data_IF_474039666776
#
_entry.id   IF_474039666776
#
_cell.length_a   1.000
_cell.length_b   1.000
_cell.length_c   1.000
_cell.angle_alpha   90.00
_cell.angle_beta   90.00
_cell.angle_gamma   90.00
#
_symmetry.space_group_name_H-M   'P 1'
#
loop_
_entity.id
_entity.type
_entity.pdbx_description
1 polymer ?
#
# COMPACT_ATOMS: atom_id res chain seq x y z
N UNK A 1 -13.37 -8.33 -0.64
CA UNK A 1 -11.93 -9.37 -1.34
C UNK A 1 -11.37 -8.03 -1.46
N UNK A 2 -9.50 -7.89 -2.01
CA UNK A 2 -8.92 -7.44 -2.36
C UNK A 2 -8.45 -7.60 -3.82
N UNK A 3 -8.75 -6.62 -4.71
CA UNK A 3 -8.24 -6.86 -6.16
C UNK A 3 -7.60 -5.81 -6.46
N UNK A 4 -6.08 -6.41 -7.42
CA UNK A 4 -5.54 -5.63 -7.99
C UNK A 4 -6.05 -4.75 -9.43
N UNK A 5 -6.13 -3.38 -9.61
CA UNK A 5 -6.28 -2.77 -10.46
C UNK A 5 -6.12 -3.37 -12.00
N UNK A 6 -4.51 -4.09 -12.35
CA UNK A 6 -3.63 -4.14 -12.96
C UNK A 6 -2.77 -4.74 -12.51
N UNK A 7 -1.72 -6.06 -13.15
CA UNK A 7 -0.31 -6.52 -12.71
C UNK A 7 0.59 -5.77 -13.32
N UNK A 8 0.65 -4.92 -14.31
CA UNK A 8 1.64 -4.44 -14.55
C UNK A 8 2.66 -5.71 -15.43
N UNK A 9 2.36 -6.63 -15.54
CA UNK A 9 3.62 -7.35 -16.54
C UNK A 9 2.49 -8.50 -17.61
N UNK A 10 3.82 -8.49 -18.31
CA UNK A 10 3.11 -9.55 -19.59
C UNK A 10 2.51 -10.60 -19.56
N UNK A 11 0.79 -10.54 -19.70
CA UNK A 11 0.18 -12.01 -19.85
C UNK A 11 -0.72 -11.82 -17.86
N UNK A 12 -0.63 -10.68 -17.33
CA UNK A 12 -0.70 -10.22 -16.37
C UNK A 12 -2.52 -9.50 -16.52
N UNK A 13 -2.96 -9.75 -15.23
CA UNK A 13 -4.79 -9.17 -15.25
C UNK A 13 -4.66 -7.22 -16.07
N UNK A 14 -5.39 -7.40 -16.64
CA UNK A 14 -5.78 -6.40 -17.79
C UNK A 14 -6.70 -5.81 -16.94
N UNK A 15 -6.95 -4.28 -17.37
CA UNK A 15 -7.90 -3.49 -16.83
C UNK A 15 -9.33 -4.79 -17.16
N UNK A 16 -9.60 -4.50 -18.39
CA UNK A 16 -11.13 -5.68 -18.51
C UNK A 16 -11.58 -6.73 -18.06
N UNK A 17 -10.23 -7.34 -18.05
CA UNK A 17 -10.30 -8.71 -16.93
C UNK A 17 -10.33 -8.57 -15.42
N UNK A 18 -9.99 -6.99 -14.88
CA UNK A 18 -10.42 -6.83 -13.40
C UNK A 18 -11.52 -6.49 -13.37
N UNK A 19 -12.41 -5.66 -14.64
CA UNK A 19 -13.80 -5.12 -14.23
C UNK A 19 -14.25 -6.46 -14.35
N UNK A 20 -14.42 -7.64 -14.97
CA UNK A 20 -15.19 -8.98 -15.45
C UNK A 20 -14.87 -9.65 -14.08
N UNK A 21 -13.79 -9.95 -13.65
CA UNK A 21 -13.53 -10.28 -12.00
C UNK A 21 -14.26 -9.63 -11.02
N UNK A 22 -14.40 -8.30 -10.86
CA UNK A 22 -14.81 -7.63 -9.91
C UNK A 22 -16.64 -7.41 -10.28
N UNK A 23 -16.84 -7.73 -11.26
CA UNK A 23 -18.97 -7.78 -12.10
C UNK A 23 -19.14 -8.80 -11.22
N UNK A 24 -18.24 -10.01 -11.74
CA UNK A 24 -18.05 -11.89 -11.23
C UNK A 24 -18.89 -12.29 -9.85
N UNK A 25 -17.60 -11.38 -9.16
CA UNK A 25 -17.36 -11.14 -7.62
C UNK A 25 -18.27 -10.16 -6.75
N UNK A 26 -18.82 -9.32 -7.59
CA UNK A 26 -20.22 -8.69 -7.17
C UNK A 26 -21.46 -9.43 -7.53
N UNK A 27 -21.71 -10.20 -8.03
CA UNK A 27 -22.44 -11.57 -8.48
C UNK A 27 -22.75 -12.33 -7.78
N UNK A 28 -21.73 -12.65 -6.95
CA UNK A 28 -21.69 -13.74 -5.77
C UNK A 28 -22.11 -13.11 -4.51
N UNK A 29 -22.09 -11.85 -4.47
CA UNK A 29 -22.72 -11.16 -3.10
C UNK A 29 -21.62 -11.03 -2.43
N UNK A 30 -20.84 -10.73 -2.62
CA UNK A 30 -18.99 -9.96 -1.72
C UNK A 30 -19.89 -8.71 -1.22
N UNK A 31 -19.24 -8.43 0.16
CA UNK A 31 -19.82 -7.07 0.72
C UNK A 31 -19.07 -5.99 0.50
N UNK A 32 -17.43 -6.35 0.30
CA UNK A 32 -16.99 -4.93 -0.21
C UNK A 32 -15.79 -5.54 -1.27
N UNK A 33 -15.02 -4.49 -2.13
CA UNK A 33 -14.08 -4.60 -3.26
C UNK A 33 -12.97 -3.72 -2.22
N UNK A 34 -12.33 -4.13 -2.32
CA UNK A 34 -10.41 -3.02 -1.59
C UNK A 34 -9.91 -3.24 -2.95
N UNK A 35 -10.39 -1.63 -3.56
CA UNK A 35 -9.05 -1.51 -4.52
C UNK A 35 -7.59 -1.05 -4.37
N UNK A 36 -6.70 -1.96 -4.67
CA UNK A 36 -5.17 -1.55 -5.09
C UNK A 36 -4.77 -1.74 -6.25
N UNK A 37 -3.17 -1.61 -6.57
CA UNK A 37 -2.47 -2.04 -7.34
C UNK A 37 -1.28 -2.26 -7.05
N UNK A 38 -0.55 -2.95 -8.08
CA UNK A 38 0.82 -2.81 -7.69
C UNK A 38 1.04 -5.21 -7.43
N UNK A 39 2.21 -5.41 -8.02
CA UNK A 39 2.84 -6.49 -7.73
C UNK A 39 4.05 -6.28 -6.82
N UNK A 40 3.94 -7.67 -6.12
CA UNK A 40 5.63 -7.54 -5.65
C UNK A 40 6.64 -7.82 -6.85
N UNK A 41 6.47 -9.03 -7.59
CA UNK A 41 7.52 -8.63 -8.66
C UNK A 41 7.75 -7.54 -9.52
N UNK A 42 7.43 -6.61 -9.07
CA UNK A 42 6.95 -5.09 -10.43
C UNK A 42 7.02 -4.26 -8.98
N UNK A 43 7.89 -3.41 -8.66
CA UNK A 43 7.42 -2.45 -7.47
C UNK A 43 6.81 -1.31 -7.47
N UNK A 44 5.34 -1.43 -8.20
CA UNK A 44 4.39 -0.34 -8.85
C UNK A 44 4.11 0.04 -7.27
N UNK A 45 4.26 -0.64 -6.11
CA UNK A 45 4.11 -0.42 -4.89
C UNK A 45 4.78 0.89 -3.77
N UNK A 46 6.38 0.73 -4.46
CA UNK A 46 7.37 1.84 -4.20
C UNK A 46 7.18 3.17 -5.03
N UNK A 47 6.09 3.51 -6.01
CA UNK A 47 6.45 4.58 -6.27
C UNK A 47 7.22 4.23 -8.06
N UNK A 48 7.87 2.80 -8.05
CA UNK A 48 8.30 2.42 -9.42
C UNK A 48 7.55 2.75 -10.81
N UNK A 49 6.02 2.41 -10.47
CA UNK A 49 5.33 2.49 -11.63
C UNK A 49 4.24 3.76 -12.10
N UNK A 50 4.56 4.67 -11.32
CA UNK A 50 4.48 6.05 -11.20
C UNK A 50 4.78 7.22 -11.40
N UNK A 51 4.00 8.41 -12.92
CA UNK A 51 5.16 9.39 -13.35
C UNK A 51 5.54 10.11 -11.90
N UNK A 52 6.87 10.98 -12.09
CA UNK A 52 6.92 12.18 -11.49
C UNK A 52 5.92 12.86 -11.31
N UNK A 53 5.30 12.98 -10.35
CA UNK A 53 4.19 13.60 -10.51
C UNK A 53 2.78 13.46 -9.50
N UNK A 54 2.63 12.05 -9.65
CA UNK A 54 1.18 11.77 -8.81
C UNK A 54 1.64 11.92 -7.56
N UNK A 55 0.40 12.49 -6.77
CA UNK A 55 0.90 12.96 -5.70
C UNK A 55 -0.10 12.03 -4.22
N UNK A 56 -1.17 11.41 -4.98
CA UNK A 56 -2.04 11.19 -4.08
C UNK A 56 -3.00 9.98 -5.09
N UNK A 57 -3.70 8.72 -4.33
CA UNK A 57 -4.69 8.13 -5.19
C UNK A 57 -4.52 7.10 -6.29
N UNK A 58 -3.77 6.62 -6.02
CA UNK A 58 -2.69 6.05 -7.43
C UNK A 58 -4.05 5.08 -8.41
N UNK A 59 -5.12 4.98 -7.63
CA UNK A 59 -5.52 4.12 -8.59
C UNK A 59 -7.49 4.49 -8.47
N UNK A 60 -7.22 5.99 -8.24
CA UNK A 60 -8.69 6.22 -8.13
C UNK A 60 -9.60 6.70 -9.38
N UNK A 61 -8.86 6.92 -10.70
CA UNK A 61 -9.47 7.17 -11.57
C UNK A 61 -10.26 5.40 -12.06
N UNK A 62 -8.91 4.35 -12.23
CA UNK A 62 -9.32 3.70 -12.30
C UNK A 62 -11.07 2.55 -11.40
N UNK A 63 -10.90 2.77 -10.21
CA UNK A 63 -11.66 2.99 -8.90
C UNK A 63 -13.33 3.58 -9.13
N UNK A 64 -13.22 5.18 -9.24
CA UNK A 64 -14.07 5.34 -10.11
C UNK A 64 -15.10 4.85 -11.10
N UNK A 65 -13.78 4.38 -12.06
CA UNK A 65 -14.82 3.40 -13.58
C UNK A 65 -15.38 2.18 -13.19
N UNK A 66 -14.52 1.54 -12.42
CA UNK A 66 -15.18 0.69 -12.01
C UNK A 66 -16.36 0.66 -10.71
N UNK A 67 -16.86 1.46 -10.43
CA UNK A 67 -17.33 2.02 -9.72
C UNK A 67 -19.33 2.40 -10.15
N UNK A 68 -18.92 2.48 -10.99
CA UNK A 68 -20.07 2.99 -12.47
C UNK A 68 -20.67 1.43 -13.16
N UNK A 69 -19.57 0.46 -12.80
CA UNK A 69 -20.20 -0.94 -13.38
C UNK A 69 -20.51 -1.95 -12.38
N UNK A 70 -20.28 -1.71 -11.20
CA UNK A 70 -20.47 -2.56 -9.98
C UNK A 70 -21.78 -2.11 -8.82
N UNK A 71 -21.88 -2.33 -8.41
CA UNK A 71 -23.13 -1.69 -6.71
C UNK A 71 -22.30 -2.35 -5.65
N UNK A 72 -21.52 -3.04 -5.76
CA UNK A 72 -20.80 -3.67 -4.31
C UNK A 72 -19.58 -2.57 -4.11
N UNK A 73 -20.06 -2.15 -2.88
CA UNK A 73 -18.70 -0.93 -2.18
C UNK A 73 -17.52 -1.11 -2.51
N UNK A 74 -16.94 0.30 -2.72
CA UNK A 74 -15.45 0.36 -3.19
C UNK A 74 -14.54 0.70 -1.86
N UNK A 75 -13.80 0.16 -1.77
CA UNK A 75 -12.51 0.48 -1.06
C UNK A 75 -11.64 1.11 -1.23
N UNK A 76 -10.86 2.11 -1.61
CA UNK A 76 -9.84 2.56 -2.19
C UNK A 76 -8.62 2.28 -1.18
N UNK A 77 -7.44 1.95 -1.44
CA UNK A 77 -6.03 1.91 -0.61
C UNK A 77 -4.77 2.33 -1.83
N UNK A 78 -4.30 3.35 -1.29
CA UNK A 78 -3.00 3.71 -2.39
C UNK A 78 -2.20 5.07 -1.68
N UNK A 79 -2.01 5.24 -1.35
CA UNK A 79 -1.35 6.51 -1.63
C UNK A 79 -2.17 7.78 -1.13
N UNK A 80 -3.17 7.56 -0.30
CA UNK A 80 -3.77 8.59 0.58
C UNK A 80 -3.48 8.60 1.74
N UNK A 81 -3.14 9.83 1.62
CA UNK A 81 -2.00 10.44 3.22
C UNK A 81 -2.75 11.60 3.68
N UNK A 82 -3.20 12.49 3.20
CA UNK A 82 -4.24 13.57 3.44
C UNK A 82 -5.81 13.88 3.96
N UNK A 83 -6.37 14.10 4.67
CA UNK A 83 -7.82 14.64 4.46
C UNK A 83 -8.14 15.19 3.52
N UNK A 84 -7.38 16.15 2.61
CA UNK A 84 -7.92 16.23 1.34
C UNK A 84 -7.90 15.40 0.53
N UNK A 85 -6.98 14.55 0.51
CA UNK A 85 -7.12 13.51 -1.00
C UNK A 85 -7.60 12.00 -0.68
N UNK A 86 -8.51 12.20 0.56
CA UNK A 86 -9.57 11.13 1.75
C UNK A 86 -11.03 11.47 0.78
N UNK A 87 -11.27 12.98 1.60
CA UNK A 87 -12.26 13.78 1.29
C UNK A 87 -12.35 13.55 -0.56
N UNK A 88 -11.40 14.04 -1.56
CA UNK A 88 -11.55 14.35 -2.76
C UNK A 88 -11.88 12.59 -3.19
N UNK A 89 -11.14 11.62 -2.69
CA UNK A 89 -11.82 10.27 -3.65
C UNK A 89 -13.21 9.97 -2.45
N UNK A 90 -13.66 10.06 -1.73
CA UNK A 90 -15.17 9.92 -1.08
C UNK A 90 -16.43 10.80 -1.73
N UNK A 91 -15.74 12.07 -2.37
CA UNK A 91 -16.54 12.77 -3.28
C UNK A 91 -16.64 12.40 -4.65
N UNK A 92 -15.86 11.42 -4.63
CA UNK A 92 -15.82 11.17 -6.46
C UNK A 92 -16.58 9.34 -6.57
N UNK A 93 -16.98 8.79 -5.11
CA UNK A 93 -18.39 7.94 -5.65
C UNK A 93 -16.94 6.47 -4.60
N UNK A 94 -16.42 6.90 -4.25
CA UNK A 94 -15.44 5.93 -3.48
C UNK A 94 -16.06 5.45 -1.90
N UNK A 95 -16.42 4.61 -1.59
CA UNK A 95 -17.32 4.02 0.19
C UNK A 95 -16.61 4.17 0.99
N UNK A 96 -15.27 3.60 0.99
CA UNK A 96 -14.28 3.55 2.24
C UNK A 96 -12.85 3.91 1.44
N UNK A 97 -11.49 4.60 2.87
CA UNK A 97 -10.83 4.66 2.42
C UNK A 97 -9.62 3.78 3.07
N UNK A 98 -8.55 3.15 2.33
CA UNK A 98 -8.08 2.35 2.98
C UNK A 98 -6.46 3.29 3.87
N UNK A 99 -6.01 3.07 5.06
CA UNK A 99 -5.26 3.88 5.55
C UNK A 99 -4.19 2.44 6.17
N UNK A 100 -2.53 2.50 5.86
CA UNK A 100 -1.78 1.63 6.05
C UNK A 100 -0.09 1.86 6.65
N UNK A 101 0.42 2.61 5.58
CA UNK A 101 1.61 3.22 5.86
C UNK A 101 1.49 4.43 6.93
N UNK A 102 0.82 5.24 6.77
CA UNK A 102 0.77 6.06 7.89
C UNK A 102 0.54 5.73 9.51
N UNK A 103 -0.53 4.72 9.66
CA UNK A 103 -0.28 3.69 10.66
C UNK A 103 0.66 3.56 11.57
N UNK A 104 1.69 3.18 10.23
CA UNK A 104 3.34 2.30 10.57
C UNK A 104 3.79 3.52 11.92
N UNK A 105 4.01 4.92 11.51
CA UNK A 105 4.30 5.64 12.63
C UNK A 105 3.29 6.16 13.30
N UNK A 106 1.81 6.81 12.74
CA UNK A 106 1.06 7.30 13.60
C UNK A 106 -0.06 6.21 13.62
N UNK A 107 -0.38 5.69 14.93
CA UNK A 107 -1.10 4.42 14.96
C UNK A 107 -2.44 4.36 14.94
N UNK A 108 -2.78 5.65 15.83
CA UNK A 108 -4.31 6.75 16.16
C UNK A 108 -4.19 7.58 14.95
N UNK A 109 -3.92 7.79 13.64
CA UNK A 109 -4.06 8.47 12.28
C UNK A 109 -5.43 8.79 11.81
N UNK A 110 -5.70 7.05 11.88
CA UNK A 110 -7.54 7.76 11.33
C UNK A 110 -8.10 8.23 12.16
N UNK A 111 -8.23 7.73 13.53
CA UNK A 111 -8.88 8.42 14.91
C UNK A 111 -8.68 9.81 14.83
N UNK A 112 -7.60 10.56 14.68
CA UNK A 112 -7.45 11.72 14.88
C UNK A 112 -7.82 12.55 13.78
N UNK A 113 -8.01 11.95 12.24
CA UNK A 113 -8.60 12.13 11.18
C UNK A 113 -10.04 12.46 11.00
N UNK A 114 -10.73 11.52 11.98
CA UNK A 114 -12.22 11.53 12.00
C UNK A 114 -12.18 12.62 13.51
N UNK A 115 -11.71 13.04 14.45
CA UNK A 115 -11.82 13.57 15.17
C UNK A 115 -11.56 15.19 14.79
N UNK A 116 -11.21 15.17 13.47
CA UNK A 116 -11.26 16.76 12.94
C UNK A 116 -9.79 17.40 13.34
N UNK A 117 -8.42 16.63 13.89
CA UNK A 117 -7.61 17.18 14.47
C UNK A 117 -6.44 17.51 13.31
N UNK A 118 -5.63 18.62 13.52
CA UNK A 118 -4.39 18.82 13.08
C UNK A 118 -3.67 17.40 12.23
N UNK A 119 -3.40 17.73 11.12
CA UNK A 119 -2.64 16.04 10.85
C UNK A 119 -1.19 16.60 11.15
N UNK A 120 -0.93 15.47 11.64
CA UNK A 120 0.11 15.01 12.31
C UNK A 120 1.60 14.69 11.10
N UNK A 121 2.64 15.10 11.77
CA UNK A 121 3.77 14.84 10.24
C UNK A 121 3.78 13.68 10.14
N UNK A 122 3.56 12.91 9.48
CA UNK A 122 4.14 11.95 8.58
C UNK A 122 5.53 11.72 8.52
N UNK A 123 6.38 10.68 9.24
CA UNK A 123 7.90 10.67 8.44
C UNK A 123 8.29 11.14 7.27
N UNK A 124 9.39 11.48 7.15
CA UNK A 124 9.86 11.40 5.50
C UNK A 124 10.10 9.98 5.22
N UNK A 125 10.34 9.37 4.35
CA UNK A 125 10.06 8.40 3.70
C UNK A 125 12.23 8.42 3.90
N UNK A 126 12.62 6.95 4.17
CA UNK A 126 14.05 6.82 3.93
C UNK A 126 14.84 7.79 2.30
N UNK A 127 16.00 8.42 2.65
CA UNK A 127 16.38 9.28 2.15
C UNK A 127 16.94 8.51 0.48
N UNK A 128 16.37 9.26 -0.50
CA UNK A 128 16.15 8.58 -1.81
C UNK A 128 18.16 8.29 -2.13
N UNK A 129 18.44 6.86 -2.81
CA UNK A 129 19.49 7.12 -3.54
C UNK A 129 19.88 7.15 -5.00
N UNK A 130 18.58 7.29 -5.24
CA UNK A 130 18.67 7.05 -6.59
C UNK A 130 17.83 5.74 -7.38
N UNK A 131 18.33 5.08 -6.86
CA UNK A 131 17.73 3.64 -7.18
C UNK A 131 16.91 3.22 -7.14
N UNK A 132 15.54 2.97 -7.88
CA UNK A 132 14.52 3.12 -7.13
C UNK A 132 14.52 1.61 -6.24
N UNK A 133 15.00 0.56 -6.97
CA UNK A 133 14.72 -0.71 -6.32
C UNK A 133 15.16 -0.94 -4.81
N UNK A 134 16.20 -0.22 -4.51
CA UNK A 134 16.88 -0.04 -3.51
C UNK A 134 16.11 0.88 -2.29
N UNK A 135 15.57 2.11 -2.77
CA UNK A 135 14.87 2.75 -2.37
C UNK A 135 13.73 2.26 -1.68
N UNK A 136 12.66 2.09 -2.63
CA UNK A 136 11.67 0.59 -2.09
C UNK A 136 11.87 -0.07 -1.49
N UNK A 137 12.85 -1.04 -1.02
CA UNK A 137 13.31 -1.97 -0.07
C UNK A 137 13.60 -1.49 1.22
N UNK A 138 13.96 0.29 0.82
CA UNK A 138 14.83 0.46 2.31
C UNK A 138 13.34 1.19 2.77
N UNK A 139 12.34 2.02 2.47
CA UNK A 139 10.86 2.09 2.48
C UNK A 139 10.22 0.81 3.39
N UNK A 140 10.43 -0.12 2.44
CA UNK A 140 9.36 -1.72 3.49
C UNK A 140 10.05 -1.80 4.49
N UNK A 141 11.54 -1.45 4.51
CA UNK A 141 12.05 -2.38 5.88
C UNK A 141 11.98 -1.16 6.94
N UNK A 142 11.81 0.38 6.32
CA UNK A 142 11.47 1.24 7.17
C UNK A 142 10.23 0.88 8.02
N UNK A 143 9.23 0.53 7.10
CA UNK A 143 7.91 0.56 7.82
C UNK A 143 7.54 -0.77 8.80
N UNK A 144 8.59 -1.66 8.26
CA UNK A 144 8.49 -3.24 8.76
C UNK A 144 9.00 -2.89 10.33
N UNK A 145 9.78 -2.35 10.28
CA UNK A 145 10.89 -2.13 11.56
C UNK A 145 9.90 -1.34 12.61
N UNK A 146 8.69 -0.10 12.19
CA UNK A 146 8.03 0.45 13.33
C UNK A 146 6.65 -0.82 13.57
N UNK A 147 6.22 -1.43 12.46
CA UNK A 147 5.29 -2.55 12.73
C UNK A 147 5.65 -3.35 13.96
N UNK A 148 7.03 -3.94 13.67
CA UNK A 148 7.61 -4.98 14.48
C UNK A 148 7.96 -4.46 15.97
N UNK A 149 8.37 -3.06 16.11
CA UNK A 149 8.36 -2.12 17.45
C UNK A 149 7.20 -2.04 17.94
N UNK A 150 6.26 -1.69 17.31
CA UNK A 150 4.56 -2.07 18.02
C UNK A 150 4.41 -3.35 18.31
N UNK A 151 4.19 -4.46 17.48
CA UNK A 151 3.97 -5.63 18.11
C UNK A 151 4.83 -6.31 19.66
N UNK A 152 5.57 -5.67 19.99
CA UNK A 152 6.81 -5.93 20.81
C UNK A 152 5.98 -4.39 22.06
N UNK A 153 5.15 -4.13 21.68
CA UNK A 153 5.02 -3.15 22.66
C UNK A 153 5.24 -1.76 22.91
N UNK A 154 6.45 -1.48 22.12
CA UNK A 154 6.85 -0.37 22.16
C UNK A 154 6.45 0.91 20.92
N UNK A 155 6.46 2.04 21.12
CA UNK A 155 5.68 3.15 20.44
C UNK A 155 7.11 3.58 19.32
N UNK A 156 6.24 3.58 18.03
CA UNK A 156 6.88 4.15 16.81
C UNK A 156 7.58 5.22 16.79
N UNK A 157 8.95 5.23 16.05
CA UNK A 157 9.53 6.13 15.93
C UNK A 157 9.44 7.42 15.15
N UNK A 158 9.44 8.36 15.18
CA UNK A 158 9.39 9.76 13.88
C UNK A 158 10.66 9.93 13.48
N UNK A 159 12.00 8.93 13.38
CA UNK A 159 13.05 9.11 12.68
C UNK A 159 14.04 7.70 11.95
N UNK A 160 13.65 7.76 11.02
CA UNK A 160 14.66 6.29 10.44
C UNK A 160 15.99 6.90 9.99
N UNK A 161 16.13 6.86 11.49
CA UNK A 161 18.22 6.96 11.91
C UNK A 161 18.31 5.67 11.28
N UNK A 162 19.45 5.55 11.44
CA UNK A 162 21.07 4.43 11.27
C UNK A 162 20.52 3.57 12.39
N UNK A 163 20.03 4.04 13.67
CA UNK A 163 19.19 3.04 15.11
C UNK A 163 18.00 2.23 14.61
N UNK A 164 17.14 2.26 13.49
CA UNK A 164 16.15 1.85 12.91
C UNK A 164 16.42 0.98 11.49
N UNK A 165 17.29 1.77 10.72
CA UNK A 165 17.79 0.96 9.57
C UNK A 165 18.50 -0.35 9.87
N UNK A 166 19.44 -0.19 10.76
CA UNK A 166 20.27 -1.36 10.42
C UNK A 166 19.90 -2.47 11.22
N UNK A 167 19.14 -2.54 12.31
CA UNK A 167 18.05 -4.27 12.55
C UNK A 167 17.15 -4.25 11.79
N UNK A 168 16.67 -3.33 11.00
CA UNK A 168 15.85 -3.80 9.56
C UNK A 168 16.30 -4.58 8.49
N UNK A 169 17.62 -3.79 8.07
CA UNK A 169 17.86 -4.58 7.39
C UNK A 169 19.01 -6.29 7.49
N UNK A 170 19.21 -5.90 8.81
CA UNK A 170 19.65 -7.00 9.42
C UNK A 170 18.31 -8.54 9.28
N UNK A 171 17.22 -7.86 10.08
CA UNK A 171 16.17 -8.51 9.95
C UNK A 171 15.25 -9.55 8.75
N UNK A 172 15.32 -8.05 7.52
CA UNK A 172 14.57 -8.86 6.23
C UNK A 172 15.70 -9.28 5.70
N UNK A 173 17.45 -9.52 5.86
CA UNK A 173 17.61 -10.11 5.00
C UNK A 173 17.82 -11.38 5.04
N UNK A 174 17.77 -11.74 6.78
CA UNK A 174 17.55 -13.11 7.31
C UNK A 174 16.61 -13.77 6.82
N UNK A 175 15.18 -13.15 6.79
CA UNK A 175 14.52 -13.59 6.42
C UNK A 175 14.25 -13.81 4.79
N UNK A 176 14.79 -13.25 4.07
CA UNK A 176 15.13 -13.45 2.65
C UNK A 176 15.71 -14.33 2.60
N UNK A 177 16.92 -14.55 3.16
CA UNK A 177 18.16 -15.71 3.30
C UNK A 177 17.42 -17.27 3.93
N UNK A 178 16.02 -17.19 4.69
CA UNK A 178 15.66 -18.58 4.69
C UNK A 178 14.36 -18.47 3.70
N UNK A 179 13.75 -17.68 3.08
CA UNK A 179 12.82 -17.93 2.06
C UNK A 179 13.43 -18.25 0.70
N UNK A 180 14.72 -17.54 0.51
CA UNK A 180 15.43 -18.69 -0.44
C UNK A 180 15.94 -20.22 -0.39
N UNK A 181 16.43 -20.03 0.50
CA UNK A 181 16.68 -21.70 1.33
C UNK A 181 15.32 -22.46 1.12
N UNK A 182 14.35 -22.03 1.38
CA UNK A 182 12.89 -22.68 1.74
C UNK A 182 12.71 -23.40 -0.26
N UNK A 183 12.65 -21.95 -0.99
CA UNK A 183 12.39 -22.16 -2.14
C UNK A 183 13.63 -23.24 -2.90
N UNK A 184 14.66 -23.17 -2.63
CA UNK A 184 16.02 -24.13 -3.31
C UNK A 184 15.48 -25.61 -2.86
N UNK A 185 14.74 -25.67 -1.52
CA UNK A 185 14.15 -26.90 -1.15
C UNK A 185 13.00 -27.91 -2.08
N UNK A 186 11.94 -26.64 -2.41
CA UNK A 186 11.07 -27.53 -3.22
C UNK A 186 11.32 -27.88 -4.39
N UNK A 187 12.56 -27.03 -5.10
CA UNK A 187 12.74 -27.66 -6.52
C UNK A 187 13.46 -28.75 -6.93
N UNK A 188 13.73 -29.92 -5.60
CA UNK A 188 14.50 -30.68 -5.66
C UNK A 188 13.95 -32.17 -5.20
#
# INVERSE_FOLDING_TARGET
>A
MKLNSTDFQRGGLSIEDSFDVASALGGAGIDLLEISGGNYAMPAMEGVAHPAGTTSGYFLDYAVELGRRVETPLMLTGGLRTRADMEGALARGIDMVGIARPMASVPDYPARILAGEPEPTLPRDPRRTGYRPIDGYLQLAAHNDQLHRMAHGLAPKNSAGLSTAVPAIARTGRAALRQARTTAAEVV
#
